data_IF_163079208627
#
_entry.id   IF_163079208627
#
_cell.length_a   1.000
_cell.length_b   1.000
_cell.length_c   1.000
_cell.angle_alpha   90.00
_cell.angle_beta   90.00
_cell.angle_gamma   90.00
#
_symmetry.space_group_name_H-M   'P 1'
#
loop_
_entity.id
_entity.type
_entity.pdbx_description
1 polymer ?
2 polymer ?
3 non-polymer ?
4 non-polymer ?
5 water ?
#
# COMPACT_ATOMS: atom_id res chain seq x y z
N UNK A 15 -21.82 -22.35 -0.57
CA UNK A 15 -21.40 -21.68 0.68
C UNK A 15 -20.11 -20.90 0.43
N UNK A 16 -19.44 -20.50 1.51
CA UNK A 16 -18.23 -19.68 1.45
C UNK A 16 -16.99 -20.57 1.31
N UNK A 17 -17.06 -21.79 1.82
CA UNK A 17 -15.97 -22.77 1.67
C UNK A 17 -15.97 -23.39 0.27
N UNK A 18 -17.11 -23.32 -0.41
CA UNK A 18 -17.20 -23.68 -1.82
C UNK A 18 -16.35 -22.73 -2.66
N UNK A 19 -16.27 -21.47 -2.22
CA UNK A 19 -15.36 -20.49 -2.82
C UNK A 19 -13.91 -20.78 -2.43
N UNK A 20 -13.68 -21.03 -1.13
CA UNK A 20 -12.34 -21.27 -0.56
C UNK A 20 -11.72 -22.51 -1.18
N UNK A 21 -12.52 -23.57 -1.30
CA UNK A 21 -12.04 -24.81 -1.87
C UNK A 21 -11.86 -24.69 -3.37
N UNK A 22 -12.51 -23.70 -3.99
CA UNK A 22 -12.27 -23.37 -5.39
C UNK A 22 -11.04 -22.48 -5.51
N UNK A 23 -10.75 -21.71 -4.46
CA UNK A 23 -9.52 -20.93 -4.45
C UNK A 23 -8.32 -21.87 -4.28
N UNK A 24 -8.47 -22.86 -3.41
CA UNK A 24 -7.47 -23.92 -3.22
C UNK A 24 -7.21 -24.71 -4.53
N UNK A 25 -8.30 -25.06 -5.22
CA UNK A 25 -8.20 -25.80 -6.48
C UNK A 25 -7.49 -24.98 -7.56
N UNK A 26 -7.85 -23.71 -7.68
CA UNK A 26 -7.40 -22.86 -8.78
C UNK A 26 -5.97 -22.36 -8.61
N UNK A 27 -5.42 -22.49 -7.41
CA UNK A 27 -4.05 -22.06 -7.13
C UNK A 27 -3.03 -22.70 -8.07
N UNK A 28 -2.04 -21.90 -8.53
CA UNK A 28 -0.90 -22.43 -9.27
C UNK A 28 -0.22 -23.50 -8.44
N UNK A 29 0.16 -24.59 -9.10
CA UNK A 29 0.89 -25.67 -8.45
C UNK A 29 2.24 -25.24 -7.91
N UNK A 30 2.70 -25.93 -6.88
CA UNK A 30 4.02 -25.69 -6.33
C UNK A 30 5.01 -25.59 -7.48
N UNK A 31 5.77 -24.51 -7.49
CA UNK A 31 6.72 -24.26 -8.54
C UNK A 31 8.05 -24.90 -8.18
N UNK A 32 8.76 -25.37 -9.19
CA UNK A 32 10.12 -25.88 -9.03
C UNK A 32 10.96 -25.36 -10.20
N UNK A 33 12.19 -24.92 -9.93
CA UNK A 33 13.09 -24.54 -11.00
C UNK A 33 13.59 -25.77 -11.79
N UNK A 34 13.99 -26.83 -11.08
CA UNK A 34 14.52 -28.07 -11.68
C UNK A 34 13.89 -29.35 -11.12
N UNK A 35 12.65 -29.67 -11.57
CA UNK A 35 11.93 -30.84 -11.04
C UNK A 35 12.45 -32.16 -11.58
N UNK A 36 11.90 -33.26 -11.05
CA UNK A 36 12.23 -34.62 -11.46
C UNK A 36 13.66 -34.98 -11.04
N UNK A 43 5.40 -34.31 -12.04
CA UNK A 43 4.41 -34.11 -13.09
C UNK A 43 3.92 -32.65 -13.19
N UNK A 44 4.48 -31.78 -12.35
CA UNK A 44 4.09 -30.35 -12.29
C UNK A 44 4.66 -29.56 -13.51
N UNK A 45 4.60 -28.20 -13.48
CA UNK A 45 5.16 -27.35 -14.56
C UNK A 45 6.49 -27.84 -15.15
N UNK A 46 6.66 -27.64 -16.45
CA UNK A 46 7.77 -28.21 -17.24
C UNK A 46 9.17 -28.10 -16.59
N UNK A 47 9.92 -27.05 -16.92
CA UNK A 47 11.29 -26.80 -16.40
C UNK A 47 11.97 -25.66 -17.18
N UNK A 48 12.41 -24.62 -16.46
CA UNK A 48 12.79 -23.35 -17.07
C UNK A 48 14.29 -23.18 -17.33
N UNK A 49 14.87 -22.11 -16.80
CA UNK A 49 16.31 -21.82 -16.91
C UNK A 49 16.77 -20.82 -15.85
N UNK A 50 16.22 -19.59 -15.89
CA UNK A 50 16.70 -18.48 -15.04
C UNK A 50 15.64 -17.43 -14.63
N UNK A 51 15.22 -16.61 -15.60
CA UNK A 51 14.25 -15.54 -15.38
C UNK A 51 12.98 -15.83 -16.19
N UNK A 52 13.08 -16.74 -17.17
CA UNK A 52 11.91 -17.23 -17.88
C UNK A 52 10.89 -17.76 -16.87
N UNK A 53 11.43 -18.19 -15.73
CA UNK A 53 10.65 -18.58 -14.55
C UNK A 53 9.69 -17.46 -14.13
N UNK A 54 10.16 -16.22 -14.19
CA UNK A 54 9.34 -15.05 -13.87
C UNK A 54 8.27 -14.82 -14.95
N UNK A 55 8.71 -14.86 -16.22
CA UNK A 55 7.81 -14.80 -17.36
C UNK A 55 6.66 -15.81 -17.23
N UNK A 56 7.01 -17.05 -16.90
CA UNK A 56 6.03 -18.09 -16.65
C UNK A 56 5.04 -17.65 -15.53
N UNK A 57 5.58 -17.02 -14.50
CA UNK A 57 4.76 -16.55 -13.37
C UNK A 57 3.75 -15.45 -13.74
N UNK A 58 4.07 -14.58 -14.71
CA UNK A 58 3.07 -13.62 -15.20
C UNK A 58 1.92 -14.41 -15.77
N UNK A 59 2.25 -15.31 -16.70
CA UNK A 59 1.27 -16.21 -17.36
C UNK A 59 0.41 -16.97 -16.34
N UNK A 60 1.03 -17.48 -15.28
CA UNK A 60 0.29 -18.25 -14.30
C UNK A 60 -0.68 -17.32 -13.59
N UNK A 61 -0.21 -16.09 -13.31
CA UNK A 61 -1.04 -15.07 -12.64
C UNK A 61 -2.26 -14.73 -13.48
N UNK A 62 -2.01 -14.41 -14.76
CA UNK A 62 -3.08 -14.07 -15.70
C UNK A 62 -4.21 -15.11 -15.76
N UNK A 63 -3.83 -16.37 -15.94
CA UNK A 63 -4.80 -17.46 -16.02
C UNK A 63 -5.54 -17.68 -14.70
N UNK A 64 -4.83 -17.41 -13.60
CA UNK A 64 -5.42 -17.47 -12.28
C UNK A 64 -6.55 -16.45 -12.16
N UNK A 65 -6.28 -15.22 -12.63
CA UNK A 65 -7.24 -14.15 -12.46
C UNK A 65 -8.55 -14.49 -13.16
N UNK A 66 -8.45 -15.11 -14.34
CA UNK A 66 -9.63 -15.58 -15.07
C UNK A 66 -10.51 -16.49 -14.19
N UNK A 67 -9.84 -17.35 -13.42
CA UNK A 67 -10.47 -18.37 -12.58
C UNK A 67 -11.04 -17.83 -11.28
N UNK A 68 -10.69 -16.59 -10.95
CA UNK A 68 -11.27 -15.96 -9.77
C UNK A 68 -12.77 -15.72 -9.96
N UNK A 69 -13.59 -16.24 -9.03
CA UNK A 69 -15.04 -16.02 -9.03
C UNK A 69 -15.38 -14.53 -9.06
N UNK A 70 -16.16 -14.12 -10.06
CA UNK A 70 -16.57 -12.73 -10.19
C UNK A 70 -15.79 -11.97 -11.24
N UNK A 71 -14.53 -12.35 -11.40
CA UNK A 71 -13.59 -11.70 -12.32
C UNK A 71 -14.00 -11.76 -13.78
N UNK A 72 -14.12 -12.98 -14.34
CA UNK A 72 -14.37 -13.12 -15.78
C UNK A 72 -15.69 -12.57 -16.26
N UNK A 73 -16.53 -12.12 -15.34
CA UNK A 73 -17.76 -11.43 -15.70
C UNK A 73 -17.60 -9.91 -15.64
N UNK A 74 -16.36 -9.45 -15.52
CA UNK A 74 -16.03 -8.05 -15.80
C UNK A 74 -15.84 -7.92 -17.32
N UNK A 75 -15.91 -6.69 -17.82
CA UNK A 75 -15.58 -6.44 -19.23
C UNK A 75 -14.12 -6.80 -19.46
N UNK A 76 -13.75 -7.04 -20.70
CA UNK A 76 -12.38 -7.39 -21.03
C UNK A 76 -11.39 -6.31 -20.60
N UNK A 77 -11.79 -5.05 -20.74
CA UNK A 77 -10.93 -3.91 -20.39
C UNK A 77 -10.69 -3.81 -18.90
N UNK A 78 -11.76 -3.95 -18.12
CA UNK A 78 -11.64 -3.89 -16.67
C UNK A 78 -10.81 -5.05 -16.14
N UNK A 79 -10.96 -6.23 -16.73
CA UNK A 79 -10.04 -7.33 -16.44
C UNK A 79 -8.59 -6.90 -16.68
N UNK A 80 -8.35 -6.16 -17.75
CA UNK A 80 -7.00 -5.68 -18.05
C UNK A 80 -6.59 -4.51 -17.17
N UNK A 81 -7.52 -3.58 -16.93
CA UNK A 81 -7.23 -2.49 -16.00
C UNK A 81 -6.85 -3.07 -14.63
N UNK A 82 -7.62 -4.06 -14.18
CA UNK A 82 -7.34 -4.70 -12.88
C UNK A 82 -5.97 -5.34 -12.90
N UNK A 83 -5.75 -6.27 -13.83
CA UNK A 83 -4.47 -6.97 -13.96
C UNK A 83 -3.25 -6.04 -14.11
N UNK A 84 -3.36 -5.04 -14.96
CA UNK A 84 -2.21 -4.19 -15.21
C UNK A 84 -1.75 -3.37 -14.00
N UNK A 85 -2.67 -3.11 -13.10
CA UNK A 85 -2.40 -2.37 -11.85
C UNK A 85 -1.92 -3.24 -10.68
N UNK A 86 -2.45 -4.47 -10.54
CA UNK A 86 -2.10 -5.28 -9.35
C UNK A 86 -1.40 -6.60 -9.63
N UNK A 87 -1.07 -6.88 -10.88
CA UNK A 87 -0.49 -8.18 -11.21
C UNK A 87 0.78 -8.50 -10.44
N UNK A 88 1.55 -7.46 -10.13
CA UNK A 88 2.82 -7.69 -9.44
C UNK A 88 2.62 -7.97 -7.95
N UNK A 89 1.63 -7.34 -7.35
CA UNK A 89 1.24 -7.71 -6.01
C UNK A 89 0.96 -9.21 -5.95
N UNK A 90 -0.10 -9.67 -6.62
CA UNK A 90 -0.47 -11.10 -6.72
C UNK A 90 0.73 -12.04 -6.85
N UNK A 91 1.59 -11.78 -7.83
CA UNK A 91 2.86 -12.47 -7.99
C UNK A 91 3.68 -12.48 -6.69
N UNK A 92 3.98 -11.29 -6.16
CA UNK A 92 4.89 -11.11 -5.03
C UNK A 92 4.39 -11.76 -3.74
N UNK A 93 3.09 -11.63 -3.49
CA UNK A 93 2.42 -12.31 -2.39
C UNK A 93 2.51 -13.83 -2.51
N UNK A 94 2.48 -14.31 -3.74
CA UNK A 94 2.78 -15.71 -4.03
C UNK A 94 4.17 -16.08 -3.56
N UNK A 95 5.18 -15.30 -3.98
CA UNK A 95 6.59 -15.54 -3.60
C UNK A 95 6.80 -15.36 -2.08
N UNK A 96 6.03 -14.45 -1.49
CA UNK A 96 6.00 -14.33 -0.03
C UNK A 96 5.54 -15.66 0.57
N UNK A 97 4.45 -16.21 0.02
CA UNK A 97 3.88 -17.48 0.47
C UNK A 97 4.89 -18.64 0.49
N UNK A 98 5.63 -18.82 -0.61
CA UNK A 98 6.67 -19.84 -0.64
C UNK A 98 7.77 -19.60 0.39
N UNK A 99 8.22 -18.35 0.54
CA UNK A 99 9.32 -18.02 1.47
C UNK A 99 8.98 -18.10 2.95
N UNK A 100 7.73 -18.46 3.26
CA UNK A 100 7.21 -18.50 4.62
C UNK A 100 7.98 -19.39 5.60
N UNK A 101 8.40 -20.59 5.15
CA UNK A 101 9.21 -21.38 6.09
C UNK A 101 10.62 -20.80 6.35
N UNK A 102 11.30 -20.37 5.30
CA UNK A 102 12.71 -19.96 5.38
C UNK A 102 12.87 -18.61 6.05
N UNK A 103 14.02 -18.42 6.70
CA UNK A 103 14.32 -17.14 7.34
C UNK A 103 15.51 -16.45 6.66
N UNK A 104 15.37 -15.14 6.49
CA UNK A 104 16.37 -14.29 5.83
C UNK A 104 16.63 -14.67 4.36
N UNK A 105 15.68 -15.39 3.76
CA UNK A 105 15.86 -15.94 2.40
C UNK A 105 14.57 -15.96 1.56
N UNK A 106 14.73 -15.86 0.24
CA UNK A 106 13.63 -15.72 -0.73
C UNK A 106 13.39 -16.95 -1.59
N UNK A 107 12.22 -17.59 -1.40
CA UNK A 107 11.86 -18.81 -2.13
C UNK A 107 11.25 -18.56 -3.50
N UNK A 108 12.09 -18.12 -4.44
CA UNK A 108 11.74 -17.95 -5.87
C UNK A 108 10.90 -19.10 -6.44
N UNK A 109 11.43 -20.32 -6.30
CA UNK A 109 10.67 -21.56 -6.42
C UNK A 109 10.91 -22.33 -5.12
N UNK A 110 10.53 -23.61 -5.07
CA UNK A 110 10.99 -24.46 -3.96
C UNK A 110 12.51 -24.68 -4.15
N UNK A 111 12.90 -24.95 -5.40
CA UNK A 111 14.29 -25.12 -5.77
C UNK A 111 15.11 -23.87 -5.44
N UNK A 112 14.65 -22.72 -5.93
CA UNK A 112 15.41 -21.49 -5.86
C UNK A 112 15.25 -20.71 -4.55
N UNK A 113 16.27 -20.78 -3.70
CA UNK A 113 16.31 -20.04 -2.45
C UNK A 113 17.44 -19.03 -2.56
N UNK A 114 17.11 -17.75 -2.39
CA UNK A 114 18.08 -16.68 -2.57
C UNK A 114 18.10 -15.69 -1.43
N UNK A 115 19.26 -15.51 -0.81
CA UNK A 115 19.45 -14.54 0.27
C UNK A 115 19.65 -13.15 -0.32
N UNK A 116 19.77 -12.15 0.55
CA UNK A 116 19.93 -10.74 0.13
C UNK A 116 21.01 -10.53 -0.94
N UNK A 117 22.21 -11.07 -0.71
CA UNK A 117 23.32 -10.94 -1.66
C UNK A 117 23.13 -11.81 -2.91
N UNK A 118 22.42 -12.93 -2.75
CA UNK A 118 22.04 -13.77 -3.89
C UNK A 118 21.20 -12.97 -4.86
N UNK A 119 20.33 -12.14 -4.30
CA UNK A 119 19.44 -11.28 -5.08
C UNK A 119 20.17 -10.17 -5.83
N UNK A 120 21.10 -9.47 -5.17
CA UNK A 120 21.85 -8.40 -5.82
C UNK A 120 22.56 -8.95 -7.06
N UNK A 121 23.25 -10.09 -6.90
CA UNK A 121 24.05 -10.72 -7.95
C UNK A 121 23.27 -10.90 -9.25
N UNK A 122 22.03 -11.39 -9.13
CA UNK A 122 21.17 -11.60 -10.29
C UNK A 122 20.47 -10.29 -10.76
N UNK A 123 21.03 -9.14 -10.35
CA UNK A 123 20.49 -7.84 -10.72
C UNK A 123 19.08 -7.58 -10.22
N UNK A 124 18.85 -7.82 -8.94
CA UNK A 124 17.58 -7.45 -8.33
C UNK A 124 17.71 -6.16 -7.50
N UNK A 125 18.94 -5.68 -7.33
CA UNK A 125 19.19 -4.45 -6.59
C UNK A 125 18.94 -4.58 -5.09
N UNK A 126 18.18 -3.62 -4.54
CA UNK A 126 17.85 -3.56 -3.12
C UNK A 126 16.67 -4.48 -2.81
N UNK A 127 16.13 -5.11 -3.84
CA UNK A 127 14.89 -5.90 -3.74
C UNK A 127 14.89 -7.04 -2.73
N UNK A 128 16.06 -7.61 -2.46
CA UNK A 128 16.18 -8.64 -1.42
C UNK A 128 15.63 -8.14 -0.10
N UNK A 129 16.21 -7.03 0.39
CA UNK A 129 15.78 -6.40 1.63
C UNK A 129 14.27 -6.14 1.63
N UNK A 130 13.82 -5.48 0.56
CA UNK A 130 12.42 -5.16 0.35
C UNK A 130 11.54 -6.38 0.53
N UNK A 131 11.96 -7.49 -0.06
CA UNK A 131 11.09 -8.67 -0.11
C UNK A 131 11.12 -9.47 1.18
N UNK A 132 12.27 -9.48 1.85
CA UNK A 132 12.35 -10.03 3.19
C UNK A 132 11.43 -9.25 4.15
N UNK A 133 11.40 -7.93 3.98
CA UNK A 133 10.58 -7.07 4.82
C UNK A 133 9.13 -7.56 4.80
N UNK A 134 8.64 -7.88 3.61
CA UNK A 134 7.27 -8.36 3.44
C UNK A 134 7.10 -9.77 3.97
N UNK A 135 8.09 -10.62 3.72
CA UNK A 135 8.07 -12.00 4.23
C UNK A 135 7.94 -12.00 5.75
N UNK A 136 8.89 -11.36 6.44
CA UNK A 136 8.80 -11.21 7.88
C UNK A 136 7.39 -10.86 8.29
N UNK A 137 6.83 -9.81 7.70
CA UNK A 137 5.53 -9.30 8.11
C UNK A 137 4.43 -10.38 8.08
N UNK A 138 4.47 -11.22 7.04
CA UNK A 138 3.50 -12.32 6.93
C UNK A 138 3.86 -13.51 7.80
N UNK A 139 5.16 -13.72 8.04
CA UNK A 139 5.64 -14.76 8.96
C UNK A 139 5.11 -14.54 10.39
N UNK A 140 5.11 -13.27 10.82
CA UNK A 140 4.57 -12.88 12.11
C UNK A 140 3.08 -13.23 12.31
N UNK A 141 2.51 -13.94 11.32
CA UNK A 141 1.09 -14.32 11.31
C UNK A 141 0.88 -15.82 11.09
N UNK A 142 1.95 -16.55 10.78
CA UNK A 142 1.89 -17.99 10.42
C UNK A 142 0.77 -18.27 9.42
N UNK A 143 0.71 -17.43 8.39
CA UNK A 143 -0.40 -17.35 7.44
C UNK A 143 -0.73 -18.70 6.78
N UNK A 144 -2.02 -19.02 6.76
CA UNK A 144 -2.54 -20.32 6.27
C UNK A 144 -2.86 -20.35 4.78
N UNK A 145 -2.85 -21.56 4.21
CA UNK A 145 -3.15 -21.79 2.80
C UNK A 145 -4.47 -21.13 2.39
N UNK A 146 -5.55 -21.49 3.08
CA UNK A 146 -6.90 -20.93 2.85
C UNK A 146 -6.94 -19.41 3.00
N UNK A 147 -6.19 -18.92 3.99
CA UNK A 147 -6.13 -17.49 4.30
C UNK A 147 -5.39 -16.71 3.23
N UNK A 148 -4.31 -17.30 2.73
CA UNK A 148 -3.49 -16.67 1.72
C UNK A 148 -4.27 -16.59 0.41
N UNK A 149 -4.85 -17.71 -0.02
CA UNK A 149 -5.60 -17.75 -1.26
C UNK A 149 -6.74 -16.73 -1.21
N UNK A 150 -7.29 -16.54 -0.01
CA UNK A 150 -8.40 -15.61 0.19
C UNK A 150 -7.90 -14.17 0.06
N UNK A 151 -6.71 -13.90 0.61
CA UNK A 151 -6.08 -12.58 0.59
C UNK A 151 -5.55 -12.21 -0.81
N UNK A 152 -5.11 -13.22 -1.58
CA UNK A 152 -4.58 -12.96 -2.92
C UNK A 152 -5.69 -12.57 -3.91
N UNK A 153 -6.83 -13.25 -3.82
CA UNK A 153 -8.01 -12.89 -4.60
C UNK A 153 -8.58 -11.57 -4.10
N UNK A 154 -8.42 -11.30 -2.80
CA UNK A 154 -8.76 -10.00 -2.25
C UNK A 154 -7.82 -8.90 -2.74
N UNK A 155 -6.53 -9.21 -2.94
CA UNK A 155 -5.58 -8.21 -3.43
C UNK A 155 -5.92 -7.83 -4.85
N UNK A 156 -6.22 -8.87 -5.63
CA UNK A 156 -6.74 -8.82 -7.00
C UNK A 156 -7.96 -7.92 -7.13
N UNK A 157 -8.94 -8.07 -6.24
CA UNK A 157 -10.14 -7.23 -6.30
C UNK A 157 -9.90 -5.79 -5.82
N UNK A 158 -8.82 -5.58 -5.08
CA UNK A 158 -8.51 -4.29 -4.48
C UNK A 158 -7.68 -3.38 -5.39
N UNK A 159 -8.05 -3.31 -6.67
CA UNK A 159 -7.17 -2.81 -7.74
C UNK A 159 -6.68 -1.37 -7.64
N UNK A 160 -7.62 -0.43 -7.62
CA UNK A 160 -7.31 1.01 -7.74
C UNK A 160 -6.69 1.31 -9.10
N UNK A 161 -7.54 1.71 -10.03
CA UNK A 161 -7.14 2.03 -11.37
C UNK A 161 -8.19 2.98 -11.87
N UNK A 162 -7.74 4.16 -12.28
CA UNK A 162 -8.63 5.20 -12.78
C UNK A 162 -9.28 4.75 -14.09
N UNK A 163 -8.85 3.59 -14.61
CA UNK A 163 -9.28 3.11 -15.93
C UNK A 163 -10.49 2.17 -15.90
N UNK A 164 -10.85 1.72 -14.69
CA UNK A 164 -11.98 0.82 -14.51
C UNK A 164 -13.30 1.46 -14.95
N UNK A 165 -14.07 0.75 -15.78
CA UNK A 165 -15.39 1.23 -16.24
C UNK A 165 -16.47 1.01 -15.17
N UNK A 166 -16.75 -0.25 -14.85
CA UNK A 166 -17.75 -0.57 -13.84
C UNK A 166 -17.14 -0.51 -12.43
N UNK A 167 -17.22 0.68 -11.83
CA UNK A 167 -16.72 0.93 -10.47
C UNK A 167 -17.44 0.04 -9.46
N UNK A 168 -18.76 -0.03 -9.58
CA UNK A 168 -19.58 -0.85 -8.71
C UNK A 168 -19.21 -2.34 -8.76
N UNK A 169 -19.01 -2.88 -9.96
CA UNK A 169 -18.75 -4.32 -10.15
C UNK A 169 -17.50 -4.81 -9.45
N UNK A 170 -16.45 -3.99 -9.46
CA UNK A 170 -15.21 -4.32 -8.77
C UNK A 170 -15.42 -4.20 -7.25
N UNK A 171 -16.08 -3.13 -6.82
CA UNK A 171 -16.41 -2.91 -5.41
C UNK A 171 -17.26 -4.03 -4.81
N UNK A 172 -18.29 -4.47 -5.55
CA UNK A 172 -19.08 -5.65 -5.17
C UNK A 172 -18.26 -6.93 -5.07
N UNK A 173 -17.33 -7.13 -6.00
CA UNK A 173 -16.39 -8.27 -5.95
C UNK A 173 -15.43 -8.11 -4.76
N UNK A 174 -15.13 -6.88 -4.42
CA UNK A 174 -14.27 -6.61 -3.30
C UNK A 174 -15.04 -6.95 -2.02
N UNK A 175 -16.20 -6.32 -1.83
CA UNK A 175 -17.02 -6.57 -0.63
C UNK A 175 -17.27 -8.05 -0.45
N UNK A 176 -17.45 -8.72 -1.59
CA UNK A 176 -17.76 -10.14 -1.61
C UNK A 176 -16.66 -10.98 -1.00
N UNK A 177 -15.44 -10.78 -1.47
CA UNK A 177 -14.31 -11.60 -1.00
C UNK A 177 -13.94 -11.34 0.45
N UNK A 178 -14.01 -10.08 0.86
CA UNK A 178 -13.83 -9.71 2.23
C UNK A 178 -14.87 -10.41 3.12
N UNK A 179 -16.14 -10.36 2.72
CA UNK A 179 -17.18 -11.13 3.42
C UNK A 179 -16.84 -12.64 3.43
N UNK A 180 -16.35 -13.15 2.31
CA UNK A 180 -15.91 -14.54 2.24
C UNK A 180 -14.85 -14.82 3.30
N UNK A 181 -13.99 -13.82 3.53
CA UNK A 181 -12.91 -13.98 4.50
C UNK A 181 -13.46 -13.94 5.91
N UNK A 182 -14.34 -12.99 6.17
CA UNK A 182 -15.00 -12.87 7.48
C UNK A 182 -15.76 -14.14 7.87
N UNK A 183 -16.57 -14.65 6.95
CA UNK A 183 -17.30 -15.91 7.17
C UNK A 183 -16.32 -17.06 7.43
N UNK A 184 -15.11 -16.95 6.88
CA UNK A 184 -14.09 -17.96 7.10
C UNK A 184 -13.36 -17.81 8.44
N UNK A 185 -13.01 -16.57 8.80
CA UNK A 185 -12.33 -16.32 10.07
C UNK A 185 -13.24 -16.60 11.26
N UNK A 186 -13.60 -17.88 11.40
CA UNK A 186 -14.56 -18.34 12.41
C UNK A 186 -14.42 -19.85 12.64
N UNK A 187 -13.85 -20.54 11.65
CA UNK A 187 -13.61 -21.98 11.74
C UNK A 187 -12.28 -22.38 11.12
N UNK A 197 -11.18 -14.26 17.19
CA UNK A 197 -11.61 -13.71 15.90
C UNK A 197 -11.26 -12.22 15.79
N UNK A 198 -10.32 -11.92 14.91
CA UNK A 198 -9.78 -10.57 14.67
C UNK A 198 -8.76 -10.72 13.55
N UNK A 199 -8.66 -11.94 13.03
CA UNK A 199 -7.64 -12.32 12.06
C UNK A 199 -7.89 -11.77 10.64
N UNK A 200 -9.12 -11.31 10.36
CA UNK A 200 -9.42 -10.72 9.05
C UNK A 200 -8.53 -9.52 8.82
N UNK A 201 -8.71 -8.49 9.65
CA UNK A 201 -7.94 -7.26 9.56
C UNK A 201 -6.42 -7.43 9.63
N UNK A 202 -5.97 -8.28 10.54
CA UNK A 202 -4.55 -8.60 10.67
C UNK A 202 -3.93 -9.03 9.34
N UNK A 203 -4.70 -9.78 8.56
CA UNK A 203 -4.25 -10.18 7.23
C UNK A 203 -4.28 -8.99 6.29
N UNK A 204 -5.36 -8.21 6.41
CA UNK A 204 -5.58 -7.02 5.61
C UNK A 204 -4.52 -5.96 5.85
N UNK A 205 -4.09 -5.86 7.10
CA UNK A 205 -3.08 -4.89 7.52
C UNK A 205 -1.72 -5.07 6.83
N UNK A 206 -1.51 -6.22 6.20
CA UNK A 206 -0.25 -6.51 5.54
C UNK A 206 -0.25 -6.06 4.09
N UNK A 207 -1.43 -5.78 3.57
CA UNK A 207 -1.63 -5.38 2.16
C UNK A 207 -0.90 -4.14 1.65
N UNK A 208 -0.81 -3.05 2.47
CA UNK A 208 -0.06 -1.85 2.07
C UNK A 208 1.40 -2.12 1.74
N UNK A 209 1.99 -3.02 2.51
CA UNK A 209 3.38 -3.37 2.31
C UNK A 209 3.53 -4.18 1.04
N UNK A 210 2.53 -5.03 0.75
CA UNK A 210 2.51 -5.78 -0.50
C UNK A 210 2.51 -4.86 -1.71
N UNK A 211 1.64 -3.87 -1.72
CA UNK A 211 1.64 -2.94 -2.84
C UNK A 211 2.95 -2.17 -2.97
N UNK A 212 3.45 -1.67 -1.85
CA UNK A 212 4.70 -0.89 -1.81
C UNK A 212 5.84 -1.73 -2.31
N UNK A 213 5.86 -3.00 -1.89
CA UNK A 213 6.93 -3.93 -2.25
C UNK A 213 6.89 -4.23 -3.73
N UNK A 214 5.68 -4.56 -4.21
CA UNK A 214 5.43 -4.76 -5.63
C UNK A 214 5.88 -3.57 -6.44
N UNK A 215 5.64 -2.37 -5.90
CA UNK A 215 5.99 -1.13 -6.56
C UNK A 215 7.49 -0.89 -6.62
N UNK A 216 8.23 -1.50 -5.70
CA UNK A 216 9.66 -1.30 -5.72
C UNK A 216 10.23 -2.26 -6.73
N UNK A 217 9.59 -3.44 -6.83
CA UNK A 217 9.96 -4.43 -7.84
C UNK A 217 9.79 -3.84 -9.23
N UNK A 218 8.64 -3.24 -9.49
CA UNK A 218 8.36 -2.61 -10.79
C UNK A 218 9.30 -1.45 -11.04
N UNK A 219 9.43 -0.56 -10.07
CA UNK A 219 10.29 0.62 -10.25
C UNK A 219 11.72 0.23 -10.58
N UNK A 220 12.14 -0.92 -10.05
CA UNK A 220 13.49 -1.40 -10.28
C UNK A 220 13.66 -1.75 -11.74
N UNK A 221 12.83 -2.69 -12.20
CA UNK A 221 12.87 -3.14 -13.56
C UNK A 221 12.48 -2.04 -14.55
N UNK A 222 11.99 -0.90 -14.05
CA UNK A 222 11.79 0.26 -14.91
C UNK A 222 13.12 0.96 -15.18
N UNK A 223 14.02 0.89 -14.20
CA UNK A 223 15.38 1.39 -14.37
C UNK A 223 16.11 0.52 -15.36
N UNK A 224 16.05 -0.80 -15.15
CA UNK A 224 16.60 -1.82 -16.08
C UNK A 224 16.13 -1.57 -17.52
N UNK A 225 14.81 -1.46 -17.68
CA UNK A 225 14.18 -1.04 -18.93
C UNK A 225 14.95 0.10 -19.56
N UNK A 226 15.11 1.19 -18.81
CA UNK A 226 15.77 2.39 -19.30
C UNK A 226 17.27 2.21 -19.58
N UNK A 227 17.92 1.35 -18.81
CA UNK A 227 19.34 1.02 -19.07
C UNK A 227 19.44 0.28 -20.41
N UNK A 228 18.45 -0.56 -20.69
CA UNK A 228 18.29 -1.18 -21.99
C UNK A 228 19.33 -2.23 -22.33
N UNK A 229 20.19 -2.56 -21.36
CA UNK A 229 21.23 -3.56 -21.60
C UNK A 229 20.75 -4.97 -21.31
N UNK A 230 20.18 -5.16 -20.12
CA UNK A 230 19.57 -6.43 -19.76
C UNK A 230 18.32 -6.63 -20.62
N UNK A 231 18.26 -7.75 -21.39
CA UNK A 231 17.16 -7.99 -22.32
C UNK A 231 15.92 -8.48 -21.60
N UNK A 232 14.75 -8.02 -22.06
CA UNK A 232 13.50 -8.33 -21.39
C UNK A 232 12.46 -8.95 -22.30
N UNK A 233 11.61 -9.77 -21.71
CA UNK A 233 10.68 -10.58 -22.48
C UNK A 233 9.31 -9.94 -22.66
N UNK A 234 8.67 -10.30 -23.78
CA UNK A 234 7.47 -9.65 -24.29
C UNK A 234 6.53 -9.11 -23.21
N UNK A 235 5.88 -10.03 -22.49
CA UNK A 235 4.81 -9.71 -21.56
C UNK A 235 5.26 -8.71 -20.49
N UNK A 236 6.49 -8.88 -20.00
CA UNK A 236 6.97 -8.01 -18.92
C UNK A 236 7.11 -6.55 -19.36
N UNK A 237 7.65 -6.32 -20.55
CA UNK A 237 7.73 -4.98 -21.14
C UNK A 237 6.33 -4.41 -21.35
N UNK A 238 5.43 -5.23 -21.86
CA UNK A 238 4.03 -4.84 -22.04
C UNK A 238 3.44 -4.34 -20.70
N UNK A 239 3.68 -5.08 -19.63
CA UNK A 239 3.15 -4.71 -18.34
C UNK A 239 3.81 -3.43 -17.83
N UNK A 240 5.14 -3.36 -18.05
CA UNK A 240 5.90 -2.19 -17.66
C UNK A 240 5.39 -0.95 -18.38
N UNK A 241 5.13 -1.06 -19.68
CA UNK A 241 4.76 0.08 -20.52
C UNK A 241 3.35 0.57 -20.24
N UNK A 242 2.46 -0.38 -19.94
CA UNK A 242 1.08 -0.09 -19.58
C UNK A 242 0.94 0.87 -18.39
N UNK A 243 2.02 1.05 -17.64
CA UNK A 243 1.95 1.72 -16.34
C UNK A 243 2.24 3.22 -16.35
N UNK A 244 3.27 3.67 -17.05
CA UNK A 244 3.61 5.08 -17.04
C UNK A 244 2.75 5.90 -18.01
N UNK A 245 3.07 5.81 -19.31
CA UNK A 245 2.42 6.59 -20.36
C UNK A 245 2.57 8.11 -20.16
N UNK B 1 0.14 0.48 -29.75
CA UNK B 1 0.45 -0.87 -29.24
C UNK B 1 -0.66 -1.33 -28.27
N UNK B 2 -1.55 -2.23 -28.74
CA UNK B 2 -2.52 -2.86 -27.85
C UNK B 2 -1.82 -3.88 -26.94
N UNK B 3 -2.44 -4.23 -25.81
CA UNK B 3 -1.84 -5.24 -24.93
C UNK B 3 -1.92 -6.64 -25.56
N UNK B 4 -0.97 -6.94 -26.45
CA UNK B 4 -1.04 -8.13 -27.29
C UNK B 4 -0.87 -9.45 -26.53
N UNK B 5 0.23 -9.56 -25.77
CA UNK B 5 0.52 -10.77 -25.01
C UNK B 5 -0.48 -10.95 -23.88
N UNK B 6 -0.89 -9.85 -23.26
CA UNK B 6 -1.94 -9.90 -22.25
C UNK B 6 -3.32 -10.29 -22.83
N UNK B 7 -3.73 -9.65 -23.93
CA UNK B 7 -4.96 -10.03 -24.64
C UNK B 7 -5.01 -11.54 -24.95
N UNK B 8 -3.92 -12.08 -25.48
CA UNK B 8 -3.84 -13.51 -25.78
C UNK B 8 -4.36 -14.33 -24.62
N UNK B 9 -3.69 -14.21 -23.49
CA UNK B 9 -3.96 -15.06 -22.34
C UNK B 9 -5.36 -14.84 -21.75
N UNK B 10 -5.84 -13.60 -21.77
CA UNK B 10 -7.16 -13.29 -21.21
C UNK B 10 -8.32 -13.74 -22.10
N UNK B 11 -8.00 -14.17 -23.33
CA UNK B 11 -9.03 -14.53 -24.32
C UNK B 11 -8.82 -15.96 -24.87
N UNK B 12 -7.67 -16.56 -24.53
CA UNK B 12 -7.37 -17.97 -24.83
C UNK B 12 -8.26 -18.90 -24.01
N UNK C 15 -12.08 2.51 28.74
CA UNK C 15 -12.72 1.72 27.65
C UNK C 15 -12.08 2.08 26.30
N UNK C 16 -12.75 1.69 25.22
CA UNK C 16 -12.24 1.86 23.86
C UNK C 16 -12.65 3.24 23.31
N UNK C 17 -13.78 3.75 23.78
CA UNK C 17 -14.23 5.10 23.42
C UNK C 17 -13.44 6.19 24.16
N UNK C 18 -12.83 5.80 25.28
CA UNK C 18 -11.88 6.67 25.98
C UNK C 18 -10.65 6.91 25.11
N UNK C 19 -10.29 5.92 24.29
CA UNK C 19 -9.27 6.08 23.26
C UNK C 19 -9.79 6.94 22.10
N UNK C 20 -10.99 6.60 21.62
CA UNK C 20 -11.61 7.27 20.46
C UNK C 20 -11.83 8.76 20.73
N UNK C 21 -12.32 9.05 21.93
CA UNK C 21 -12.57 10.43 22.32
C UNK C 21 -11.27 11.16 22.60
N UNK C 22 -10.21 10.40 22.86
CA UNK C 22 -8.87 11.00 22.96
C UNK C 22 -8.29 11.18 21.56
N UNK C 23 -8.69 10.34 20.61
CA UNK C 23 -8.27 10.53 19.23
C UNK C 23 -8.96 11.76 18.63
N UNK C 24 -10.25 11.91 18.95
CA UNK C 24 -11.03 13.10 18.59
C UNK C 24 -10.44 14.39 19.19
N UNK C 25 -10.03 14.33 20.45
CA UNK C 25 -9.43 15.48 21.13
C UNK C 25 -8.09 15.86 20.50
N UNK C 26 -7.26 14.86 20.23
CA UNK C 26 -5.88 15.08 19.81
C UNK C 26 -5.73 15.50 18.34
N UNK C 27 -6.80 15.29 17.57
CA UNK C 27 -6.81 15.69 16.16
C UNK C 27 -6.43 17.17 15.93
N UNK C 28 -5.62 17.43 14.89
CA UNK C 28 -5.33 18.79 14.45
C UNK C 28 -6.62 19.49 14.13
N UNK C 29 -6.71 20.75 14.54
CA UNK C 29 -7.88 21.57 14.27
C UNK C 29 -8.10 21.80 12.78
N UNK C 30 -9.36 22.05 12.41
CA UNK C 30 -9.69 22.37 11.04
C UNK C 30 -8.71 23.43 10.57
N UNK C 31 -8.08 23.15 9.44
CA UNK C 31 -7.09 24.03 8.86
C UNK C 31 -7.78 25.06 7.97
N UNK C 32 -7.21 26.26 7.93
CA UNK C 32 -7.66 27.31 7.02
C UNK C 32 -6.42 27.98 6.45
N UNK C 33 -6.43 28.27 5.14
CA UNK C 33 -5.34 29.06 4.57
C UNK C 33 -5.41 30.53 5.02
N UNK C 34 -6.62 31.12 4.95
CA UNK C 34 -6.85 32.55 5.30
C UNK C 34 -8.03 32.76 6.27
N UNK C 35 -7.83 32.47 7.57
CA UNK C 35 -8.92 32.60 8.55
C UNK C 35 -9.26 34.03 8.93
N UNK C 36 -10.30 34.18 9.75
CA UNK C 36 -10.76 35.47 10.25
C UNK C 36 -11.33 36.33 9.12
N UNK C 43 -9.99 31.63 15.87
CA UNK C 43 -9.00 31.42 16.93
C UNK C 43 -8.08 30.21 16.66
N UNK C 44 -8.27 29.55 15.51
CA UNK C 44 -7.50 28.36 15.12
C UNK C 44 -6.05 28.73 14.67
N UNK C 45 -5.29 27.78 14.06
CA UNK C 45 -3.94 28.07 13.55
C UNK C 45 -3.75 29.43 12.89
N UNK C 46 -2.58 30.05 13.08
CA UNK C 46 -2.28 31.43 12.68
C UNK C 46 -2.77 31.84 11.28
N UNK C 47 -1.91 31.73 10.27
CA UNK C 47 -2.20 32.10 8.86
C UNK C 47 -0.92 32.11 8.02
N UNK C 48 -0.92 31.35 6.93
CA UNK C 48 0.31 31.02 6.20
C UNK C 48 0.59 31.89 4.97
N UNK C 49 0.77 31.26 3.82
CA UNK C 49 0.99 31.93 2.54
C UNK C 49 0.70 31.01 1.35
N UNK C 50 1.45 29.91 1.23
CA UNK C 50 1.40 29.05 0.03
C UNK C 50 1.68 27.55 0.28
N UNK C 51 2.95 27.24 0.53
CA UNK C 51 3.41 25.87 0.73
C UNK C 51 3.93 25.71 2.16
N UNK C 52 4.18 26.83 2.83
CA UNK C 52 4.50 26.83 4.26
C UNK C 52 3.39 26.10 5.02
N UNK C 53 2.20 26.15 4.43
CA UNK C 53 1.03 25.41 4.87
C UNK C 53 1.34 23.91 4.97
N UNK C 54 2.11 23.39 4.02
CA UNK C 54 2.52 21.99 4.02
C UNK C 54 3.55 21.74 5.13
N UNK C 55 4.55 22.61 5.20
CA UNK C 55 5.55 22.59 6.26
C UNK C 55 4.87 22.52 7.64
N UNK C 56 3.90 23.41 7.86
CA UNK C 56 3.10 23.42 9.08
C UNK C 56 2.47 22.03 9.33
N UNK C 57 1.95 21.43 8.26
CA UNK C 57 1.32 20.11 8.35
C UNK C 57 2.27 18.97 8.77
N UNK C 58 3.55 19.03 8.39
CA UNK C 58 4.53 18.06 8.90
C UNK C 58 4.57 18.19 10.41
N UNK C 59 4.82 19.41 10.86
CA UNK C 59 4.84 19.76 12.30
C UNK C 59 3.58 19.28 13.03
N UNK C 60 2.42 19.48 12.42
CA UNK C 60 1.17 19.09 13.07
C UNK C 60 1.15 17.58 13.19
N UNK C 61 1.61 16.90 12.14
CA UNK C 61 1.66 15.44 12.11
C UNK C 61 2.57 14.91 13.22
N UNK C 62 3.78 15.46 13.29
CA UNK C 62 4.77 15.07 14.30
C UNK C 62 4.25 15.16 15.74
N UNK C 63 3.66 16.29 16.09
CA UNK C 63 3.11 16.49 17.43
C UNK C 63 1.93 15.55 17.70
N UNK C 64 1.19 15.25 16.64
CA UNK C 64 0.07 14.33 16.73
C UNK C 64 0.59 12.95 17.13
N UNK C 65 1.65 12.52 16.48
CA UNK C 65 2.17 11.17 16.69
C UNK C 65 2.54 10.98 18.16
N UNK C 66 3.16 11.99 18.75
CA UNK C 66 3.50 12.00 20.18
C UNK C 66 2.28 11.67 21.05
N UNK C 67 1.14 12.24 20.66
CA UNK C 67 -0.13 12.15 21.39
C UNK C 67 -0.87 10.85 21.16
N UNK C 68 -0.44 10.08 20.17
CA UNK C 68 -1.03 8.76 19.98
C UNK C 68 -0.71 7.83 21.16
N UNK C 69 -1.76 7.25 21.78
CA UNK C 69 -1.61 6.25 22.85
C UNK C 69 -0.71 5.09 22.43
N UNK C 70 0.33 4.83 23.21
CA UNK C 70 1.26 3.74 22.90
C UNK C 70 2.54 4.20 22.25
N UNK C 71 2.42 5.26 21.44
CA UNK C 71 3.53 5.81 20.66
C UNK C 71 4.69 6.30 21.51
N UNK C 72 4.45 7.31 22.36
CA UNK C 72 5.55 7.97 23.09
C UNK C 72 6.30 7.07 24.07
N UNK C 73 5.83 5.84 24.22
CA UNK C 73 6.54 4.86 25.03
C UNK C 73 7.35 3.90 24.17
N UNK C 74 7.50 4.25 22.90
CA UNK C 74 8.53 3.65 22.05
C UNK C 74 9.84 4.38 22.30
N UNK C 75 10.96 3.77 21.93
CA UNK C 75 12.24 4.47 21.99
C UNK C 75 12.20 5.66 21.04
N UNK C 76 13.08 6.63 21.25
CA UNK C 76 13.12 7.82 20.40
C UNK C 76 13.37 7.46 18.94
N UNK C 77 14.23 6.48 18.70
CA UNK C 77 14.58 6.04 17.36
C UNK C 77 13.40 5.39 16.64
N UNK C 78 12.70 4.51 17.36
CA UNK C 78 11.54 3.85 16.77
C UNK C 78 10.44 4.84 16.46
N UNK C 79 10.25 5.82 17.34
CA UNK C 79 9.37 6.94 17.00
C UNK C 79 9.79 7.61 15.69
N UNK C 80 11.09 7.76 15.47
CA UNK C 80 11.59 8.35 14.23
C UNK C 80 11.54 7.38 13.06
N UNK C 81 11.88 6.12 13.30
CA UNK C 81 11.76 5.14 12.24
C UNK C 81 10.30 5.08 11.76
N UNK C 82 9.36 5.05 12.71
CA UNK C 82 7.94 5.03 12.40
C UNK C 82 7.56 6.26 11.57
N UNK C 83 7.80 7.45 12.15
CA UNK C 83 7.46 8.70 11.48
C UNK C 83 8.09 8.87 10.09
N UNK C 84 9.36 8.55 9.95
CA UNK C 84 10.05 8.78 8.69
C UNK C 84 9.52 7.92 7.55
N UNK C 85 8.95 6.76 7.89
CA UNK C 85 8.36 5.84 6.91
C UNK C 85 6.89 6.13 6.57
N UNK C 86 6.08 6.59 7.53
CA UNK C 86 4.63 6.76 7.25
C UNK C 86 4.09 8.16 7.40
N UNK C 87 4.95 9.14 7.63
CA UNK C 87 4.45 10.50 7.92
C UNK C 87 3.62 11.05 6.79
N UNK C 88 3.96 10.69 5.56
CA UNK C 88 3.26 11.22 4.40
C UNK C 88 1.87 10.60 4.23
N UNK C 89 1.75 9.31 4.53
CA UNK C 89 0.44 8.70 4.60
C UNK C 89 -0.48 9.49 5.54
N UNK C 90 -0.16 9.51 6.83
CA UNK C 90 -0.90 10.29 7.85
C UNK C 90 -1.35 11.67 7.36
N UNK C 91 -0.41 12.46 6.87
CA UNK C 91 -0.70 13.73 6.20
C UNK C 91 -1.77 13.58 5.12
N UNK C 92 -1.52 12.71 4.13
CA UNK C 92 -2.37 12.57 2.93
C UNK C 92 -3.80 12.09 3.23
N UNK C 93 -3.91 11.15 4.17
CA UNK C 93 -5.18 10.70 4.68
C UNK C 93 -5.95 11.81 5.37
N UNK C 94 -5.21 12.71 6.02
CA UNK C 94 -5.79 13.94 6.56
C UNK C 94 -6.43 14.77 5.45
N UNK C 95 -5.66 15.01 4.38
CA UNK C 95 -6.14 15.81 3.22
C UNK C 95 -7.26 15.10 2.48
N UNK C 96 -7.21 13.77 2.48
CA UNK C 96 -8.31 12.96 1.97
C UNK C 96 -9.57 13.30 2.78
N UNK C 97 -9.43 13.29 4.10
CA UNK C 97 -10.52 13.59 5.05
C UNK C 97 -11.21 14.94 4.78
N UNK C 98 -10.42 16.01 4.61
CA UNK C 98 -11.00 17.31 4.26
C UNK C 98 -11.73 17.28 2.91
N UNK C 99 -11.15 16.65 1.90
CA UNK C 99 -11.72 16.61 0.55
C UNK C 99 -12.98 15.77 0.39
N UNK C 100 -13.40 15.12 1.47
CA UNK C 100 -14.55 14.20 1.48
C UNK C 100 -15.87 14.77 0.96
N UNK C 101 -16.22 16.02 1.34
CA UNK C 101 -17.43 16.57 0.76
C UNK C 101 -17.34 16.87 -0.76
N UNK C 102 -16.24 17.48 -1.20
CA UNK C 102 -16.09 17.97 -2.57
C UNK C 102 -15.85 16.86 -3.57
N UNK C 103 -16.31 17.06 -4.80
CA UNK C 103 -16.10 16.10 -5.86
C UNK C 103 -15.18 16.65 -6.94
N UNK C 104 -14.26 15.79 -7.39
CA UNK C 104 -13.25 16.12 -8.41
C UNK C 104 -12.26 17.21 -7.96
N UNK C 105 -12.18 17.44 -6.66
CA UNK C 105 -11.39 18.55 -6.11
C UNK C 105 -10.70 18.23 -4.76
N UNK C 106 -9.56 18.89 -4.52
CA UNK C 106 -8.67 18.61 -3.38
C UNK C 106 -8.69 19.70 -2.32
N UNK C 107 -9.17 19.36 -1.12
CA UNK C 107 -9.29 20.33 -0.01
C UNK C 107 -8.00 20.45 0.82
N UNK C 108 -7.00 21.10 0.23
CA UNK C 108 -5.73 21.46 0.86
C UNK C 108 -5.91 22.01 2.29
N UNK C 109 -6.73 23.06 2.40
CA UNK C 109 -7.32 23.52 3.66
C UNK C 109 -8.84 23.52 3.43
N UNK C 110 -9.61 24.15 4.30
CA UNK C 110 -11.01 24.45 3.98
C UNK C 110 -11.02 25.56 2.93
N UNK C 111 -10.14 26.54 3.13
CA UNK C 111 -9.97 27.65 2.18
C UNK C 111 -9.54 27.12 0.81
N UNK C 112 -8.47 26.33 0.80
CA UNK C 112 -7.84 25.94 -0.43
C UNK C 112 -8.45 24.69 -1.08
N UNK C 113 -9.20 24.93 -2.16
CA UNK C 113 -9.79 23.86 -2.95
C UNK C 113 -9.13 23.89 -4.32
N UNK C 114 -8.54 22.77 -4.73
CA UNK C 114 -7.79 22.70 -5.98
C UNK C 114 -8.17 21.50 -6.83
N UNK C 115 -8.57 21.77 -8.06
CA UNK C 115 -8.90 20.72 -9.02
C UNK C 115 -7.62 20.19 -9.67
N UNK C 116 -7.75 19.18 -10.51
CA UNK C 116 -6.61 18.54 -11.20
C UNK C 116 -5.63 19.54 -11.84
N UNK C 117 -6.15 20.47 -12.63
CA UNK C 117 -5.30 21.48 -13.29
C UNK C 117 -4.78 22.53 -12.32
N UNK C 118 -5.55 22.80 -11.26
CA UNK C 118 -5.09 23.68 -10.18
C UNK C 118 -3.82 23.13 -9.56
N UNK C 119 -3.78 21.81 -9.42
CA UNK C 119 -2.64 21.10 -8.86
C UNK C 119 -1.40 21.15 -9.75
N UNK C 120 -1.56 20.90 -11.05
CA UNK C 120 -0.42 20.94 -11.98
C UNK C 120 0.26 22.31 -11.88
N UNK C 121 -0.55 23.37 -11.96
CA UNK C 121 -0.06 24.76 -11.98
C UNK C 121 0.91 25.05 -10.84
N UNK C 122 0.56 24.60 -9.64
CA UNK C 122 1.41 24.80 -8.46
C UNK C 122 2.54 23.75 -8.36
N UNK C 123 2.85 23.10 -9.49
CA UNK C 123 3.92 22.11 -9.55
C UNK C 123 3.70 20.89 -8.69
N UNK C 124 2.51 20.31 -8.78
CA UNK C 124 2.24 19.04 -8.13
C UNK C 124 2.30 17.88 -9.12
N UNK C 125 2.41 18.18 -10.42
CA UNK C 125 2.52 17.15 -11.44
C UNK C 125 1.22 16.38 -11.66
N UNK C 126 1.35 15.05 -11.67
CA UNK C 126 0.22 14.13 -11.88
C UNK C 126 -0.55 13.90 -10.58
N UNK C 127 -0.07 14.51 -9.51
CA UNK C 127 -0.58 14.26 -8.15
C UNK C 127 -2.07 14.54 -7.92
N UNK C 128 -2.64 15.46 -8.69
CA UNK C 128 -4.08 15.72 -8.63
C UNK C 128 -4.87 14.44 -8.87
N UNK C 129 -4.63 13.82 -10.04
CA UNK C 129 -5.26 12.55 -10.38
C UNK C 129 -5.09 11.52 -9.25
N UNK C 130 -3.84 11.33 -8.85
CA UNK C 130 -3.46 10.40 -7.79
C UNK C 130 -4.29 10.62 -6.55
N UNK C 131 -4.47 11.88 -6.17
CA UNK C 131 -5.09 12.20 -4.90
C UNK C 131 -6.61 12.12 -4.95
N UNK C 132 -7.17 12.47 -6.10
CA UNK C 132 -8.59 12.24 -6.30
C UNK C 132 -8.90 10.76 -6.23
N UNK C 133 -8.01 9.93 -6.79
CA UNK C 133 -8.18 8.48 -6.79
C UNK C 133 -8.43 7.96 -5.39
N UNK C 134 -7.65 8.47 -4.43
CA UNK C 134 -7.77 8.07 -3.04
C UNK C 134 -9.02 8.63 -2.41
N UNK C 135 -9.30 9.91 -2.71
CA UNK C 135 -10.50 10.58 -2.21
C UNK C 135 -11.75 9.78 -2.58
N UNK C 136 -11.96 9.57 -3.88
CA UNK C 136 -13.06 8.73 -4.36
C UNK C 136 -13.16 7.48 -3.50
N UNK C 137 -12.06 6.73 -3.38
CA UNK C 137 -12.09 5.46 -2.68
C UNK C 137 -12.64 5.58 -1.25
N UNK C 138 -12.31 6.66 -0.55
CA UNK C 138 -12.82 6.88 0.81
C UNK C 138 -14.24 7.46 0.81
N UNK C 139 -14.56 8.25 -0.22
CA UNK C 139 -15.93 8.75 -0.40
C UNK C 139 -16.95 7.62 -0.52
N UNK C 140 -16.58 6.58 -1.28
CA UNK C 140 -17.39 5.37 -1.46
C UNK C 140 -17.74 4.66 -0.13
N UNK C 141 -17.34 5.27 0.99
CA UNK C 141 -17.54 4.71 2.33
C UNK C 141 -18.22 5.70 3.29
N UNK C 142 -18.40 6.95 2.85
CA UNK C 142 -18.91 8.03 3.70
C UNK C 142 -18.23 8.06 5.09
N UNK C 143 -16.91 7.94 5.06
CA UNK C 143 -16.07 7.72 6.25
C UNK C 143 -16.30 8.73 7.37
N UNK C 144 -16.46 8.21 8.59
CA UNK C 144 -16.79 9.01 9.79
C UNK C 144 -15.57 9.56 10.54
N UNK C 145 -15.81 10.63 11.30
CA UNK C 145 -14.78 11.30 12.10
C UNK C 145 -14.04 10.29 13.00
N UNK C 146 -14.81 9.58 13.84
CA UNK C 146 -14.27 8.54 14.74
C UNK C 146 -13.51 7.43 13.99
N UNK C 147 -14.05 7.06 12.83
CA UNK C 147 -13.49 6.01 11.99
C UNK C 147 -12.18 6.43 11.35
N UNK C 148 -12.13 7.67 10.90
CA UNK C 148 -10.95 8.23 10.28
C UNK C 148 -9.81 8.36 11.30
N UNK C 149 -10.10 8.97 12.44
CA UNK C 149 -9.09 9.14 13.47
C UNK C 149 -8.54 7.78 13.89
N UNK C 150 -9.40 6.77 13.87
CA UNK C 150 -9.03 5.41 14.26
C UNK C 150 -8.10 4.81 13.22
N UNK C 151 -8.42 5.05 11.94
CA UNK C 151 -7.64 4.56 10.80
C UNK C 151 -6.31 5.29 10.64
N UNK C 152 -6.27 6.57 11.02
CA UNK C 152 -5.02 7.34 10.91
C UNK C 152 -3.97 6.93 11.94
N UNK C 153 -4.42 6.67 13.16
CA UNK C 153 -3.56 6.11 14.21
C UNK C 153 -3.18 4.68 13.86
N UNK C 154 -4.10 3.98 13.20
CA UNK C 154 -3.80 2.65 12.67
C UNK C 154 -2.76 2.70 11.53
N UNK C 155 -2.80 3.74 10.69
CA UNK C 155 -1.85 3.86 9.59
C UNK C 155 -0.46 4.09 10.15
N UNK C 156 -0.42 5.00 11.13
CA UNK C 156 0.74 5.31 11.98
C UNK C 156 1.38 4.08 12.59
N UNK C 157 0.59 3.20 13.18
CA UNK C 157 1.14 1.96 13.77
C UNK C 157 1.60 0.94 12.72
N UNK C 158 1.09 1.08 11.49
CA UNK C 158 1.32 0.11 10.45
C UNK C 158 2.58 0.39 9.61
N UNK C 159 3.67 0.75 10.28
CA UNK C 159 4.81 1.44 9.68
C UNK C 159 5.56 0.70 8.58
N UNK C 160 6.11 -0.48 8.90
CA UNK C 160 7.02 -1.19 8.00
C UNK C 160 8.28 -0.38 7.77
N UNK C 161 9.30 -0.71 8.53
CA UNK C 161 10.57 -0.03 8.50
C UNK C 161 11.54 -1.03 9.06
N UNK C 162 12.56 -1.34 8.28
CA UNK C 162 13.57 -2.32 8.67
C UNK C 162 14.40 -1.76 9.84
N UNK C 163 14.15 -0.50 10.20
CA UNK C 163 14.95 0.20 11.21
C UNK C 163 14.40 0.09 12.63
N UNK C 164 13.17 -0.37 12.76
CA UNK C 164 12.51 -0.51 14.06
C UNK C 164 13.26 -1.50 14.98
N UNK C 165 13.54 -1.08 16.21
CA UNK C 165 14.22 -1.93 17.21
C UNK C 165 13.23 -2.92 17.85
N UNK C 166 12.25 -2.40 18.58
CA UNK C 166 11.26 -3.25 19.23
C UNK C 166 10.12 -3.62 18.26
N UNK C 167 10.32 -4.74 17.55
CA UNK C 167 9.35 -5.26 16.59
C UNK C 167 8.03 -5.56 17.26
N UNK C 168 8.10 -6.19 18.43
CA UNK C 168 6.92 -6.54 19.22
C UNK C 168 6.11 -5.32 19.64
N UNK C 169 6.78 -4.27 20.12
CA UNK C 169 6.10 -3.09 20.66
C UNK C 169 5.23 -2.38 19.64
N UNK C 170 5.70 -2.28 18.40
CA UNK C 170 4.91 -1.70 17.31
C UNK C 170 3.74 -2.64 16.96
N UNK C 171 4.02 -3.94 16.85
CA UNK C 171 2.99 -4.94 16.55
C UNK C 171 1.87 -4.96 17.59
N UNK C 172 2.23 -4.90 18.87
CA UNK C 172 1.27 -4.78 19.96
C UNK C 172 0.42 -3.51 19.87
N UNK C 173 1.06 -2.39 19.50
CA UNK C 173 0.34 -1.12 19.26
C UNK C 173 -0.54 -1.23 18.02
N UNK C 174 -0.11 -2.04 17.07
CA UNK C 174 -0.89 -2.26 15.89
C UNK C 174 -2.11 -3.08 16.28
N UNK C 175 -1.91 -4.26 16.86
CA UNK C 175 -3.00 -5.13 17.27
C UNK C 175 -4.00 -4.39 18.13
N UNK C 176 -3.47 -3.51 18.98
CA UNK C 176 -4.26 -2.73 19.91
C UNK C 176 -5.27 -1.83 19.21
N UNK C 177 -4.79 -1.06 18.24
CA UNK C 177 -5.64 -0.08 17.57
C UNK C 177 -6.70 -0.74 16.70
N UNK C 178 -6.30 -1.80 16.01
CA UNK C 178 -7.22 -2.60 15.24
C UNK C 178 -8.33 -3.17 16.15
N UNK C 179 -7.96 -3.72 17.30
CA UNK C 179 -8.97 -4.15 18.27
C UNK C 179 -9.83 -2.97 18.72
N UNK C 180 -9.22 -1.79 18.90
CA UNK C 180 -9.95 -0.59 19.24
C UNK C 180 -10.98 -0.29 18.16
N UNK C 181 -10.60 -0.53 16.91
CA UNK C 181 -11.51 -0.31 15.79
C UNK C 181 -12.65 -1.32 15.78
N UNK C 182 -12.31 -2.60 15.97
CA UNK C 182 -13.32 -3.68 16.02
C UNK C 182 -14.35 -3.48 17.12
N UNK C 183 -13.88 -3.16 18.33
CA UNK C 183 -14.77 -2.85 19.45
C UNK C 183 -15.65 -1.64 19.12
N UNK C 184 -15.15 -0.75 18.26
CA UNK C 184 -15.92 0.41 17.83
C UNK C 184 -16.95 0.08 16.72
N UNK C 185 -16.55 -0.73 15.74
CA UNK C 185 -17.45 -1.11 14.65
C UNK C 185 -18.57 -2.01 15.15
N UNK C 186 -19.41 -1.45 16.02
CA UNK C 186 -20.48 -2.16 16.69
C UNK C 186 -21.52 -1.18 17.23
N UNK C 187 -21.13 0.07 17.40
CA UNK C 187 -22.03 1.12 17.87
C UNK C 187 -21.79 2.44 17.15
N UNK C 197 -22.11 -5.22 10.46
CA UNK C 197 -20.73 -5.21 10.94
C UNK C 197 -19.79 -5.94 9.98
N UNK C 198 -18.92 -5.16 9.33
CA UNK C 198 -17.94 -5.63 8.32
C UNK C 198 -17.10 -4.41 7.95
N UNK C 199 -17.40 -3.29 8.61
CA UNK C 199 -16.84 -2.00 8.27
C UNK C 199 -15.36 -1.83 8.66
N UNK C 200 -14.84 -2.70 9.54
CA UNK C 200 -13.44 -2.65 9.92
C UNK C 200 -12.57 -2.82 8.69
N UNK C 201 -12.66 -3.99 8.08
CA UNK C 201 -11.87 -4.33 6.90
C UNK C 201 -12.05 -3.37 5.73
N UNK C 202 -13.30 -2.99 5.46
CA UNK C 202 -13.61 -2.02 4.40
C UNK C 202 -12.78 -0.75 4.53
N UNK C 203 -12.55 -0.32 5.77
CA UNK C 203 -11.71 0.84 6.04
C UNK C 203 -10.27 0.48 5.78
N UNK C 204 -9.90 -0.71 6.25
CA UNK C 204 -8.54 -1.24 6.13
C UNK C 204 -8.17 -1.45 4.67
N UNK C 205 -9.14 -1.88 3.88
CA UNK C 205 -8.94 -2.13 2.44
C UNK C 205 -8.50 -0.90 1.63
N UNK C 206 -8.65 0.29 2.21
CA UNK C 206 -8.29 1.52 1.53
C UNK C 206 -6.83 1.90 1.76
N UNK C 207 -6.21 1.28 2.77
CA UNK C 207 -4.84 1.60 3.20
C UNK C 207 -3.72 1.43 2.15
N UNK C 208 -3.77 0.36 1.33
CA UNK C 208 -2.76 0.17 0.28
C UNK C 208 -2.69 1.33 -0.71
N UNK C 209 -3.84 1.92 -1.00
CA UNK C 209 -3.90 3.06 -1.89
C UNK C 209 -3.31 4.28 -1.21
N UNK C 210 -3.54 4.41 0.11
CA UNK C 210 -2.97 5.50 0.88
C UNK C 210 -1.45 5.50 0.82
N UNK C 211 -0.84 4.33 1.06
CA UNK C 211 0.61 4.25 0.98
C UNK C 211 1.14 4.54 -0.41
N UNK C 212 0.50 3.95 -1.42
CA UNK C 212 0.88 4.15 -2.82
C UNK C 212 0.80 5.62 -3.18
N UNK C 213 -0.26 6.28 -2.71
CA UNK C 213 -0.53 7.66 -3.05
C UNK C 213 0.49 8.55 -2.40
N UNK C 214 0.71 8.31 -1.11
CA UNK C 214 1.76 8.98 -0.35
C UNK C 214 3.08 8.83 -1.04
N UNK C 215 3.33 7.65 -1.59
CA UNK C 215 4.60 7.34 -2.24
C UNK C 215 4.75 8.07 -3.54
N UNK C 216 3.63 8.45 -4.16
CA UNK C 216 3.75 9.14 -5.42
C UNK C 216 4.05 10.59 -5.10
N UNK C 217 3.44 11.07 -4.02
CA UNK C 217 3.69 12.42 -3.53
C UNK C 217 5.18 12.58 -3.23
N UNK C 218 5.74 11.64 -2.47
CA UNK C 218 7.17 11.68 -2.12
C UNK C 218 8.03 11.58 -3.35
N UNK C 219 7.76 10.59 -4.21
CA UNK C 219 8.56 10.39 -5.42
C UNK C 219 8.57 11.62 -6.30
N UNK C 220 7.47 12.39 -6.26
CA UNK C 220 7.36 13.60 -7.05
C UNK C 220 8.36 14.62 -6.55
N UNK C 221 8.21 15.00 -5.28
CA UNK C 221 9.07 15.97 -4.66
C UNK C 221 10.52 15.49 -4.55
N UNK C 222 10.78 14.21 -4.85
CA UNK C 222 12.15 13.74 -4.97
C UNK C 222 12.75 14.17 -6.30
N UNK C 223 11.90 14.28 -7.33
CA UNK C 223 12.31 14.80 -8.62
C UNK C 223 12.60 16.29 -8.50
N UNK C 224 11.67 17.02 -7.87
CA UNK C 224 11.83 18.45 -7.53
C UNK C 224 13.16 18.70 -6.79
N UNK C 225 13.37 17.95 -5.71
CA UNK C 225 14.64 17.90 -5.00
C UNK C 225 15.81 17.89 -5.98
N UNK C 226 15.83 16.90 -6.87
CA UNK C 226 16.90 16.71 -7.84
C UNK C 226 17.00 17.83 -8.87
N UNK C 227 15.85 18.41 -9.26
CA UNK C 227 15.86 19.56 -10.16
C UNK C 227 16.54 20.75 -9.46
N UNK C 228 16.30 20.87 -8.16
CA UNK C 228 17.01 21.83 -7.33
C UNK C 228 16.66 23.28 -7.55
N UNK C 229 15.67 23.54 -8.40
CA UNK C 229 15.28 24.91 -8.70
C UNK C 229 14.23 25.42 -7.73
N UNK C 230 13.15 24.67 -7.56
CA UNK C 230 12.13 24.99 -6.57
C UNK C 230 12.74 24.80 -5.17
N UNK C 231 12.72 25.88 -4.34
CA UNK C 231 13.37 25.85 -3.04
C UNK C 231 12.53 25.11 -2.02
N UNK C 232 13.19 24.36 -1.14
CA UNK C 232 12.48 23.51 -0.19
C UNK C 232 12.90 23.75 1.25
N UNK C 233 11.95 23.52 2.16
CA UNK C 233 12.11 23.89 3.57
C UNK C 233 12.65 22.77 4.45
N UNK C 234 13.38 23.18 5.48
CA UNK C 234 14.18 22.30 6.33
C UNK C 234 13.62 20.89 6.50
N UNK C 235 12.50 20.80 7.21
CA UNK C 235 11.95 19.52 7.64
C UNK C 235 11.63 18.60 6.47
N UNK C 236 11.12 19.17 5.38
CA UNK C 236 10.73 18.37 4.22
C UNK C 236 11.93 17.68 3.55
N UNK C 237 13.03 18.42 3.39
CA UNK C 237 14.27 17.85 2.86
C UNK C 237 14.79 16.76 3.80
N UNK C 238 14.75 17.05 5.10
CA UNK C 238 15.15 16.07 6.12
C UNK C 238 14.38 14.75 5.94
N UNK C 239 13.06 14.86 5.76
CA UNK C 239 12.23 13.68 5.58
C UNK C 239 12.53 12.98 4.26
N UNK C 240 12.71 13.80 3.22
CA UNK C 240 13.08 13.28 1.91
C UNK C 240 14.38 12.50 1.96
N UNK C 241 15.38 13.06 2.63
CA UNK C 241 16.73 12.49 2.67
C UNK C 241 16.81 11.23 3.50
N UNK C 242 16.02 11.18 4.57
CA UNK C 242 15.93 10.02 5.46
C UNK C 242 15.52 8.75 4.73
N UNK C 243 14.99 8.88 3.52
CA UNK C 243 14.32 7.78 2.83
C UNK C 243 15.19 6.96 1.89
N UNK C 244 15.99 7.61 1.06
CA UNK C 244 16.80 6.86 0.10
C UNK C 244 18.07 6.28 0.71
N UNK C 245 19.07 7.15 0.91
CA UNK C 245 20.40 6.75 1.41
C UNK C 245 21.10 5.73 0.50
N UNK D 1 24.62 13.95 9.28
CA UNK D 1 23.40 14.76 9.49
C UNK D 1 22.37 13.98 10.31
N UNK D 2 22.23 14.32 11.61
CA UNK D 2 21.15 13.76 12.43
C UNK D 2 19.82 14.39 12.03
N UNK D 3 18.70 13.75 12.37
CA UNK D 3 17.39 14.32 12.07
C UNK D 3 17.10 15.52 12.98
N UNK D 4 17.63 16.69 12.60
CA UNK D 4 17.63 17.86 13.48
C UNK D 4 16.25 18.47 13.71
N UNK D 5 15.55 18.76 12.60
CA UNK D 5 14.23 19.38 12.68
C UNK D 5 13.21 18.39 13.25
N UNK D 6 13.34 17.13 12.88
CA UNK D 6 12.50 16.07 13.46
C UNK D 6 12.77 15.85 14.96
N UNK D 7 14.03 15.73 15.36
CA UNK D 7 14.41 15.64 16.78
C UNK D 7 13.80 16.77 17.61
N UNK D 8 13.90 18.01 17.12
CA UNK D 8 13.33 19.16 17.80
C UNK D 8 11.92 18.85 18.27
N UNK D 9 11.05 18.58 17.29
CA UNK D 9 9.62 18.44 17.55
C UNK D 9 9.30 17.23 18.42
N UNK D 10 10.05 16.15 18.27
CA UNK D 10 9.79 14.93 19.03
C UNK D 10 10.27 15.02 20.48
N UNK D 11 11.03 16.08 20.79
CA UNK D 11 11.64 16.24 22.13
C UNK D 11 11.25 17.59 22.78
N UNK D 12 10.61 18.46 22.00
CA UNK D 12 10.03 19.73 22.51
C UNK D 12 8.83 19.45 23.40
X LIG E 1 14.16 -11.90 -12.41
X LIG E 1 12.97 -11.69 -13.11
X LIG E 1 12.97 -11.01 -14.32
X LIG E 1 14.19 -10.55 -14.86
X LIG E 1 15.39 -10.77 -14.15
X LIG E 1 15.37 -11.44 -12.95
X LIG E 1 11.34 -14.49 -10.09
X LIG E 1 12.49 -14.14 -10.75
X LIG E 1 11.33 -12.34 -8.97
X LIG E 1 12.49 -12.00 -9.65
X LIG E 1 15.28 -8.81 -16.45
X LIG E 1 10.75 -13.60 -9.19
X LIG E 1 13.05 -12.89 -10.54
X LIG E 1 10.75 -11.32 -8.01
X LIG E 1 14.19 -12.56 -11.21
X LIG E 1 9.61 -14.02 -8.57
X LIG E 1 11.45 -9.97 -8.14
X LIG E 1 9.27 -11.08 -8.26
X LIG E 1 10.97 -11.83 -6.59
X LIG E 1 14.22 -9.84 -16.16
X LIG E 1 13.38 -10.07 -17.01
X LIG F 1 -5.58 -2.70 -25.32
X LIG G 1 2.98 22.06 -1.91
X LIG G 1 3.64 21.67 -0.74
X LIG G 1 5.00 21.75 -0.64
X LIG G 1 5.77 22.23 -1.73
X LIG G 1 5.10 22.62 -2.91
X LIG G 1 3.72 22.53 -3.00
X LIG G 1 -0.39 20.92 0.83
X LIG G 1 0.32 21.73 -0.04
X LIG G 1 0.10 19.01 -0.58
X LIG G 1 0.79 19.83 -1.43
X LIG G 1 8.11 22.43 -2.86
X LIG G 1 -0.52 19.56 0.56
X LIG G 1 0.92 21.19 -1.16
X LIG G 1 0.01 17.54 -0.95
X LIG G 1 1.62 21.98 -2.02
X LIG G 1 -1.22 18.81 1.45
X LIG G 1 0.90 17.22 -2.16
X LIG G 1 0.48 16.64 0.18
X LIG G 1 -1.43 17.24 -1.37
X LIG G 1 7.24 22.32 -1.62
X LIG G 1 7.79 22.32 -0.52
#
# INVERSE_FOLDING_TARGET
MRGSHHHHHHGIPEFVNALVSHLLVVEPEKLYAMPDPAGPDGHLPAVATLCDLFDREIVVTISWAKSIPGFSSLSLSDQMSVLQSVWMEVLVLGVAQRSLPLQDELAFAEDLVLDEEGARAAGLGELGAALLQLVRRLQALRLEREEYVLLKALALANSDSVHIEDAEAVEQLREALHEALLEYEAGRAGPGGGAERRRAGRLLLTLPLLRQTAGKVLAHFYGVKLEGKVPMHKLFLEMLEAMMD
RPASELLKYLTT
MRGSHHHHHHGIPEFVNALVSHLLVVEPEKLYAMPDPAGPDGHLPAVATLCDLFDREIVVTISWAKSIPGFSSLSLSDQMSVLQSVWMEVLVLGVAQRSLPLQDELAFAEDLVLDEEGARAAGLGELGAALLQLVRRLQALRLEREEYVLLKALALANSDSVHIEDAEAVEQLREALHEALLEYEAGRAGPGGGAERRRAGRLLLTLPLLRQTAGKVLAHFYGVKLEGKVPMHKLFLEMLEAMMD
RPASELLKYLTT
HVO C1 C2 C3 C4 C5 C6 C10 C11 C12 C13 C20 C9 C8 C15 O7 O14 C16 C17 C18 C19 O21
IOD I
HVO C1 C2 C3 C4 C5 C6 C10 C11 C12 C13 C20 C9 C8 C15 O7 O14 C16 C17 C18 C19 O21
#
